data_IF_702011404191
#
_entry.id   IF_702011404191
#
_cell.length_a   1.000
_cell.length_b   1.000
_cell.length_c   1.000
_cell.angle_alpha   90.00
_cell.angle_beta   90.00
_cell.angle_gamma   90.00
#
_symmetry.space_group_name_H-M   'P 1'
#
loop_
_entity.id
_entity.type
_entity.pdbx_description
1 polymer ?
#
# COMPACT_ATOMS: atom_id res chain seq x y z
N UNK A 1 5.56 -27.45 -5.51
CA UNK A 1 4.74 -26.88 -4.54
C UNK A 1 4.36 -25.13 -4.86
N UNK A 2 3.33 -24.87 -4.93
CA UNK A 2 2.81 -23.64 -5.33
C UNK A 2 3.31 -22.47 -4.36
N UNK A 3 3.95 -21.55 -5.40
CA UNK A 3 4.15 -20.60 -4.19
C UNK A 3 3.08 -19.66 -3.45
N UNK A 4 2.90 -19.75 -2.20
CA UNK A 4 2.07 -19.12 -1.45
C UNK A 4 1.91 -17.83 -1.08
N UNK A 5 3.24 -16.91 -1.56
CA UNK A 5 3.05 -15.69 -1.33
C UNK A 5 1.96 -14.96 -2.03
N UNK A 6 1.50 -14.12 -1.68
CA UNK A 6 0.76 -13.26 -1.80
C UNK A 6 0.61 -11.77 -1.34
N UNK A 7 0.70 -10.50 -1.37
CA UNK A 7 0.71 -8.95 -1.28
C UNK A 7 -0.88 -8.49 -2.18
N UNK A 8 -0.81 -7.47 -1.58
CA UNK A 8 -1.66 -6.22 -1.91
C UNK A 8 -1.44 -4.79 -1.41
N UNK A 9 -2.24 -4.25 -1.26
CA UNK A 9 -1.98 -2.82 -1.79
C UNK A 9 -3.30 -2.11 -0.99
N UNK A 10 -3.25 -2.04 0.17
CA UNK A 10 -4.65 -1.03 0.69
C UNK A 10 -4.03 0.76 0.89
N UNK A 11 -4.51 1.52 0.29
CA UNK A 11 -4.41 2.95 0.34
C UNK A 11 -5.51 3.67 0.75
N UNK A 12 -5.65 4.07 1.77
CA UNK A 12 -6.43 5.04 2.39
C UNK A 12 -6.71 6.33 2.12
N UNK A 13 -7.98 6.60 1.45
CA UNK A 13 -8.59 7.53 1.00
C UNK A 13 -6.95 8.41 0.03
N UNK A 14 -6.55 8.17 -0.32
CA UNK A 14 -5.32 9.30 -1.41
C UNK A 14 -6.15 9.96 -2.32
N UNK A 15 -5.40 10.56 -1.96
CA UNK A 15 -5.58 12.00 -2.79
C UNK A 15 -5.16 12.40 -4.46
N UNK A 16 -4.32 12.08 -4.71
CA UNK A 16 -3.33 12.07 -6.47
C UNK A 16 -3.33 11.15 -7.14
N UNK A 17 -3.95 11.45 -8.39
CA UNK A 17 -4.09 10.85 -9.21
C UNK A 17 -2.59 10.21 -9.54
N UNK A 18 -1.87 11.07 -10.21
CA UNK A 18 -0.42 10.70 -10.64
C UNK A 18 0.14 9.71 -9.23
N UNK A 19 0.05 9.63 -7.85
CA UNK A 19 0.36 8.80 -7.01
C UNK A 19 0.41 7.42 -6.81
N UNK A 20 -1.77 7.65 -7.19
CA UNK A 20 -2.07 6.35 -7.20
C UNK A 20 -1.54 5.75 -8.07
N UNK A 21 -0.92 6.13 -9.49
CA UNK A 21 -0.71 5.66 -11.10
C UNK A 21 0.88 5.31 -10.81
N UNK A 22 1.48 5.87 -10.27
CA UNK A 22 3.17 5.37 -9.25
C UNK A 22 2.68 4.30 -8.99
N UNK A 23 1.92 4.48 -7.96
CA UNK A 23 1.76 3.02 -7.28
C UNK A 23 1.63 1.91 -7.87
N UNK A 24 0.64 2.21 -8.68
CA UNK A 24 0.04 0.94 -9.25
C UNK A 24 1.40 0.58 -10.39
N UNK A 25 2.05 1.33 -10.69
CA UNK A 25 3.55 1.16 -11.20
C UNK A 25 4.06 0.15 -10.44
N UNK A 26 4.60 0.16 -9.32
CA UNK A 26 5.17 0.27 -8.67
C UNK A 26 4.91 -1.62 -8.08
N UNK A 27 3.38 -1.40 -8.17
CA UNK A 27 2.62 -2.99 -8.00
C UNK A 27 3.45 -4.01 -9.48
N UNK A 28 2.95 -3.24 -10.37
CA UNK A 28 3.22 -3.93 -11.81
C UNK A 28 5.11 -4.73 -11.15
N UNK A 29 5.62 -3.70 -11.05
CA UNK A 29 7.10 -3.99 -11.22
C UNK A 29 7.32 -5.44 -9.84
N UNK A 30 6.56 -5.43 -8.93
CA UNK A 30 6.65 -6.39 -7.66
C UNK A 30 6.00 -7.49 -7.52
N UNK A 31 5.03 -7.79 -8.77
CA UNK A 31 4.17 -8.65 -8.37
C UNK A 31 3.12 -8.75 -7.38
N UNK A 32 2.77 -7.46 -7.36
CA UNK A 32 1.58 -7.08 -6.46
C UNK A 32 0.01 -7.71 -7.20
N UNK A 33 -0.71 -8.31 -6.17
CA UNK A 33 -2.11 -8.69 -6.89
C UNK A 33 -2.85 -8.15 -7.40
N UNK A 34 -3.32 -7.41 -6.16
CA UNK A 34 -4.51 -6.28 -5.78
C UNK A 34 -4.04 -5.31 -5.41
N UNK A 35 -4.57 -3.81 -5.80
CA UNK A 35 -4.87 -2.51 -4.98
C UNK A 35 -5.84 -2.22 -4.62
N UNK A 36 -6.22 -1.69 -3.58
CA UNK A 36 -7.36 -1.03 -2.76
C UNK A 36 -7.10 0.09 -2.35
N UNK A 37 -8.27 0.94 -2.55
CA UNK A 37 -8.38 2.09 -1.88
C UNK A 37 -9.55 2.46 -1.36
N UNK A 38 -9.85 3.52 -0.39
CA UNK A 38 -11.01 4.11 -0.01
C UNK A 38 -11.10 5.39 -0.43
N UNK A 39 -12.17 5.69 -0.20
CA UNK A 39 -12.30 7.55 -0.51
C UNK A 39 -12.64 7.85 -1.73
N UNK A 40 -13.39 8.85 -2.33
CA UNK A 40 -13.37 9.54 -2.78
C UNK A 40 -12.49 10.80 -3.68
N UNK A 41 -11.80 10.87 -3.27
CA UNK A 41 -10.62 11.89 -3.60
C UNK A 41 -9.55 11.47 -4.81
N UNK A 42 -9.50 9.70 -5.20
CA UNK A 42 -9.02 9.76 -6.50
C UNK A 42 -9.18 9.41 -6.87
N UNK A 43 -10.80 9.34 -7.24
CA UNK A 43 -11.91 9.21 -8.05
C UNK A 43 -11.74 10.52 -9.10
N UNK A 44 -12.23 11.85 -7.86
CA UNK A 44 -12.67 13.24 -8.31
C UNK A 44 -11.01 13.59 -9.37
N UNK A 45 -9.93 13.09 -8.48
CA UNK A 45 -8.99 13.33 -9.70
C UNK A 45 -8.61 12.44 -10.41
N UNK A 46 -8.63 11.68 -10.98
CA UNK A 46 -9.01 10.35 -12.33
C UNK A 46 -9.48 11.32 -13.12
N UNK A 47 -10.68 11.86 -12.67
CA UNK A 47 -11.59 12.30 -13.55
C UNK A 47 -10.59 13.58 -14.52
N UNK A 48 -9.99 14.24 -13.87
CA UNK A 48 -9.37 15.45 -14.31
C UNK A 48 -8.09 15.05 -15.27
N UNK A 49 -7.68 13.75 -15.18
CA UNK A 49 -6.42 13.26 -15.81
C UNK A 49 -6.86 13.12 -17.21
N UNK A 50 -6.21 13.40 -18.06
CA UNK A 50 -5.96 13.13 -19.41
C UNK A 50 -5.41 12.06 -20.22
N UNK A 51 -4.27 11.31 -19.84
CA UNK A 51 -3.65 10.64 -19.97
C UNK A 51 -3.81 9.28 -19.25
N UNK A 52 -4.53 8.73 -20.69
CA UNK A 52 -4.73 7.15 -20.93
C UNK A 52 -3.74 6.21 -20.54
N UNK A 53 -2.65 6.34 -20.56
CA UNK A 53 -2.08 5.22 -19.92
C UNK A 53 -2.31 4.26 -19.26
N UNK A 54 -1.99 3.27 -19.33
CA UNK A 54 -2.77 2.32 -18.51
C UNK A 54 -1.95 0.92 -18.23
N UNK A 55 -0.64 1.32 -18.07
CA UNK A 55 0.48 0.46 -17.76
C UNK A 55 -0.12 -0.68 -16.38
N UNK A 56 -0.82 -0.43 -15.97
CA UNK A 56 -1.65 -1.17 -14.83
C UNK A 56 -2.81 -2.52 -14.73
N UNK A 57 -2.65 -2.87 -15.96
CA UNK A 57 -4.32 -3.34 -16.83
C UNK A 57 -4.40 -4.78 -16.09
N UNK A 58 -3.59 -5.19 -15.91
CA UNK A 58 -3.08 -6.63 -15.04
C UNK A 58 -3.42 -6.53 -13.65
N UNK A 59 -3.23 -5.32 -12.97
CA UNK A 59 -3.32 -5.57 -11.40
C UNK A 59 -4.56 -4.90 -11.33
N UNK A 60 -5.43 -5.44 -10.62
CA UNK A 60 -6.79 -4.68 -10.16
C UNK A 60 -6.81 -3.48 -9.73
N UNK A 61 -6.98 -2.35 -9.49
CA UNK A 61 -7.20 -1.42 -9.08
C UNK A 61 -8.81 -0.97 -8.26
N UNK A 62 -9.19 -1.51 -6.71
CA UNK A 62 -10.81 -1.56 -7.04
C UNK A 62 -10.49 -0.56 -5.23
N UNK A 63 -11.75 0.12 -5.61
CA UNK A 63 -12.23 1.44 -4.67
C UNK A 63 -13.13 0.28 -3.74
N UNK A 64 -12.82 0.54 -2.66
CA UNK A 64 -13.91 0.47 -2.07
C UNK A 64 -14.52 1.22 -0.19
N UNK A 65 -15.71 0.56 0.56
CA UNK A 65 -15.42 1.44 1.58
C UNK A 65 -15.14 1.10 2.83
N UNK A 66 -14.53 -0.10 2.70
CA UNK A 66 -13.87 -0.39 4.43
C UNK A 66 -12.87 -1.45 4.16
N UNK A 67 -11.38 -0.94 4.31
CA UNK A 67 -10.58 -1.81 4.00
C UNK A 67 -10.06 -3.16 5.12
N UNK A 68 -10.73 -3.11 5.94
CA UNK A 68 -10.70 -4.18 7.01
C UNK A 68 -11.48 -5.22 6.67
N UNK A 69 -12.41 -5.14 5.68
CA UNK A 69 -13.72 -6.07 5.26
C UNK A 69 -13.32 -6.96 3.89
N UNK A 70 -11.78 -6.07 3.11
CA UNK A 70 -12.01 -6.83 2.13
C UNK A 70 -10.27 -7.76 2.40
N UNK A 71 -9.85 -7.86 3.65
CA UNK A 71 -8.37 -8.35 3.88
C UNK A 71 -8.27 -10.09 3.50
N UNK A 72 -7.30 -10.02 2.38
CA UNK A 72 -7.86 -11.74 1.59
C UNK A 72 -7.31 -12.66 2.87
N UNK A 73 -8.26 -13.65 2.60
CA UNK A 73 -7.87 -14.98 3.77
C UNK A 73 -6.57 -15.55 3.72
N UNK A 74 -6.10 -15.02 5.06
CA UNK A 74 -4.76 -15.83 5.27
C UNK A 74 -3.54 -14.33 5.31
N UNK A 75 -4.05 -13.63 4.58
CA UNK A 75 -2.81 -12.32 4.79
C UNK A 75 -2.89 -11.18 5.98
N UNK A 76 -1.72 -11.19 6.40
CA UNK A 76 -1.44 -10.23 7.43
C UNK A 76 -1.66 -8.66 7.09
N UNK A 77 -2.49 -8.05 7.36
CA UNK A 77 -2.45 -6.17 7.31
C UNK A 77 -1.08 -6.30 8.05
N UNK A 78 -0.38 -5.28 7.62
CA UNK A 78 0.66 -4.42 8.19
C UNK A 78 0.53 -2.99 7.66
N UNK A 79 0.61 -1.77 8.76
CA UNK A 79 0.50 -0.48 8.53
C UNK A 79 1.47 0.00 8.19
N UNK A 80 1.73 0.77 7.29
CA UNK A 80 3.24 1.26 7.07
C UNK A 80 2.91 3.19 7.12
N UNK A 81 3.63 3.49 8.53
CA UNK A 81 3.39 4.61 9.32
C UNK A 81 4.04 5.00 10.50
N UNK A 82 4.74 5.87 10.63
CA UNK A 82 6.11 6.46 11.42
C UNK A 82 5.54 6.77 12.86
N UNK A 83 5.33 5.82 13.92
CA UNK A 83 4.49 6.21 14.81
C UNK A 83 5.09 5.32 15.94
N UNK A 84 4.99 5.71 17.42
CA UNK A 84 5.25 5.27 18.21
C UNK A 84 5.72 3.83 18.45
N UNK A 85 6.47 2.89 18.63
CA UNK A 85 5.93 1.46 18.75
C UNK A 85 6.19 0.33 16.87
N UNK A 86 6.48 1.21 16.00
CA UNK A 86 6.14 1.10 14.34
C UNK A 86 8.04 0.21 14.78
N UNK A 87 7.97 -0.75 13.79
CA UNK A 87 9.29 -1.72 13.60
C UNK A 87 10.10 -0.82 12.58
N UNK A 88 10.91 -0.79 12.81
CA UNK A 88 12.21 -0.31 11.48
C UNK A 88 11.75 -1.44 10.48
N UNK A 89 11.63 -0.85 9.10
CA UNK A 89 11.75 -1.88 7.63
C UNK A 89 12.95 -2.81 7.38
N UNK A 90 14.52 -2.26 7.84
CA UNK A 90 15.33 -3.00 7.79
C UNK A 90 15.31 -3.94 8.95
N UNK A 91 14.79 -3.94 10.01
CA UNK A 91 14.58 -5.38 10.69
C UNK A 91 13.61 -6.09 10.80
N UNK A 92 12.40 -5.51 9.91
CA UNK A 92 11.05 -6.61 9.89
C UNK A 92 11.47 -7.70 8.83
N UNK A 93 10.85 -8.64 9.11
CA UNK A 93 10.66 -9.62 8.38
C UNK A 93 8.83 -9.71 8.13
N UNK A 94 9.07 -9.82 6.69
CA UNK A 94 7.84 -9.80 5.90
C UNK A 94 7.05 -11.20 5.72
N UNK A 95 5.19 -11.12 6.26
CA UNK A 95 4.53 -12.44 6.04
C UNK A 95 4.18 -12.63 4.44
N UNK A 96 4.45 -13.86 4.81
CA UNK A 96 4.65 -14.75 3.21
C UNK A 96 3.08 -13.98 2.66
N UNK A 97 1.90 -14.04 3.10
CA UNK A 97 0.74 -13.43 2.60
C UNK A 97 0.67 -12.14 3.78
N UNK A 98 0.61 -10.60 2.48
CA UNK A 98 0.52 -9.41 3.53
C UNK A 98 -0.10 -8.45 2.19
N UNK A 99 -1.23 -7.69 3.66
CA UNK A 99 -1.58 -6.37 2.66
C UNK A 99 -0.71 -5.40 3.31
N UNK A 100 -0.17 -4.79 3.17
CA UNK A 100 0.10 -2.70 3.23
C UNK A 100 -0.61 -2.35 3.30
N UNK A 101 -0.56 -1.43 4.53
CA UNK A 101 -1.73 -0.36 4.23
C UNK A 101 -0.86 0.75 4.56
N UNK A 102 -1.15 1.24 3.34
CA UNK A 102 -0.63 3.39 3.56
C UNK A 102 -1.59 4.04 3.90
N UNK A 103 -1.38 5.50 4.80
CA UNK A 103 -2.27 6.35 4.60
C UNK A 103 -2.01 7.55 3.22
N UNK A 104 -3.17 8.38 3.66
CA UNK A 104 -2.89 9.65 2.46
C UNK A 104 -1.79 10.25 2.41
N UNK A 105 -1.39 11.28 1.32
CA UNK A 105 0.09 11.63 1.53
C UNK A 105 -0.30 13.53 2.04
N UNK A 106 -0.95 13.96 2.66
CA UNK A 106 -1.97 14.50 3.46
C UNK A 106 -1.96 14.39 4.96
N UNK A 107 -1.64 13.14 5.48
CA UNK A 107 -2.23 12.72 6.85
C UNK A 107 -1.95 11.68 7.20
N UNK A 108 -2.26 11.06 8.16
CA UNK A 108 -1.80 9.48 8.30
C UNK A 108 -2.95 8.46 8.96
N UNK A 109 -2.11 6.93 8.98
CA UNK A 109 -3.39 6.35 8.97
C UNK A 109 -3.78 6.58 10.92
N UNK A 110 -5.12 6.55 11.16
CA UNK A 110 -5.78 6.60 12.26
C UNK A 110 -5.64 5.72 12.57
N UNK A 111 -5.36 5.80 14.69
CA UNK A 111 -5.53 4.83 15.54
C UNK A 111 -6.27 3.96 15.03
N UNK A 112 -7.37 4.02 14.92
CA UNK A 112 -8.16 2.93 14.50
C UNK A 112 -8.33 2.07 13.72
N UNK A 113 -7.67 2.82 12.68
CA UNK A 113 -7.25 1.65 11.54
C UNK A 113 -5.48 0.84 11.65
N UNK A 114 -4.68 1.56 12.23
CA UNK A 114 -3.49 0.53 12.90
C UNK A 114 -3.98 -0.33 14.22
N UNK A 115 -5.21 0.21 14.73
CA UNK A 115 -5.48 -1.00 15.81
C UNK A 115 -6.05 -2.56 15.36
N UNK A 116 -6.46 -2.31 13.84
CA UNK A 116 -6.83 -3.99 13.15
C UNK A 116 -6.08 -4.28 12.70
N UNK A 117 -4.76 -3.65 12.35
CA UNK A 117 -3.56 -4.05 11.53
C UNK A 117 -2.45 -4.72 12.87
N UNK A 118 -2.24 -6.17 12.01
CA UNK A 118 -1.27 -7.06 13.51
C UNK A 118 -0.07 -6.72 13.68
N UNK A 119 0.44 -5.79 12.71
CA UNK A 119 1.42 -5.39 12.49
C UNK A 119 1.71 -3.36 11.84
N UNK A 120 2.63 -2.97 12.99
CA UNK A 120 2.68 -1.38 11.91
C UNK A 120 4.96 -1.12 11.63
N UNK A 121 4.93 -1.13 10.37
CA UNK A 121 6.21 -0.85 10.43
C UNK A 121 6.56 0.40 9.31
N UNK A 122 7.81 1.21 9.83
CA UNK A 122 7.97 2.50 9.43
C UNK A 122 9.51 2.07 8.35
N UNK A 123 9.35 3.31 7.50
CA UNK A 123 10.71 3.33 6.61
C UNK A 123 11.85 4.59 7.24
N UNK A 124 12.87 4.29 7.95
CA UNK A 124 13.67 4.90 8.42
C UNK A 124 14.27 5.68 7.64
N UNK A 125 13.96 7.36 7.63
CA UNK A 125 14.41 8.60 6.70
C UNK A 125 14.44 9.86 7.35
N UNK A 126 15.44 10.63 6.88
CA UNK A 126 15.51 12.24 7.90
C UNK A 126 14.47 13.05 7.01
N UNK A 127 13.70 12.62 6.50
CA UNK A 127 12.22 13.61 6.52
C UNK A 127 11.07 12.80 5.61
N UNK A 128 10.32 13.41 5.45
CA UNK A 128 8.80 13.03 4.54
C UNK A 128 9.23 12.47 3.29
N UNK A 129 9.07 10.85 3.03
CA UNK A 129 8.63 10.72 1.52
C UNK A 129 7.20 10.15 1.08
N UNK A 130 7.36 10.28 0.03
CA UNK A 130 5.81 10.75 -0.91
C UNK A 130 5.33 8.73 -1.02
N UNK A 131 4.40 9.16 -0.98
CA UNK A 131 3.64 7.85 -0.67
C UNK A 131 4.49 6.89 -1.73
N UNK A 132 4.42 7.15 -3.56
CA UNK A 132 5.01 5.79 -4.26
C UNK A 132 6.04 5.42 -3.85
N UNK A 133 7.01 6.46 -3.47
CA UNK A 133 8.24 6.20 -3.07
C UNK A 133 8.70 5.22 -1.71
N UNK A 134 7.67 5.35 -1.27
CA UNK A 134 7.34 4.33 0.20
C UNK A 134 6.73 3.03 -0.34
N UNK A 135 5.91 2.88 -0.83
CA UNK A 135 5.30 1.77 -1.59
C UNK A 135 6.48 1.23 -2.58
N UNK A 136 7.18 1.69 -3.24
CA UNK A 136 8.86 1.44 -3.88
C UNK A 136 9.49 0.89 -3.00
N UNK A 137 9.83 1.46 -1.93
CA UNK A 137 10.85 0.89 -0.62
C UNK A 137 10.69 -0.36 -0.13
N UNK A 138 9.42 -0.89 0.63
CA UNK A 138 8.53 -1.48 1.18
C UNK A 138 8.49 -2.90 0.33
N UNK A 139 8.15 -2.63 -0.79
CA UNK A 139 8.07 -3.37 -2.20
C UNK A 139 9.45 -3.82 -2.13
N UNK A 140 10.17 -3.35 -2.51
CA UNK A 140 11.76 -3.62 -2.43
C UNK A 140 11.76 -4.44 -1.96
N UNK A 141 12.16 -4.12 -0.58
CA UNK A 141 11.98 -4.81 1.27
C UNK A 141 11.91 -6.03 0.96
N UNK A 142 10.52 -6.25 0.83
CA UNK A 142 10.06 -7.26 0.65
C UNK A 142 10.88 -8.40 -0.34
N UNK A 143 11.02 -7.95 -1.46
CA UNK A 143 11.80 -8.63 -2.92
C UNK A 143 12.96 -9.22 -2.48
N UNK A 144 13.53 -8.28 -1.67
CA UNK A 144 15.29 -8.00 -1.12
C UNK A 144 15.43 -9.38 -0.28
N UNK A 145 14.32 -9.22 0.82
CA UNK A 145 14.50 -10.58 1.96
C UNK A 145 14.12 -11.79 1.59
N UNK A 146 13.23 -11.86 0.42
CA UNK A 146 12.36 -13.15 0.60
C UNK A 146 12.80 -13.76 -0.69
#
# INVERSE_FOLDING_TARGET
>A
MANKRYSCIGLFNPKSAENVGSVMRAAGCYGVNSVFYTGKRYERARDFVTDTKRVHYDIPLIGIDDLQRIIPLGCTPVAVELVEGARPLPDYTHPDRAIYIFGPEDGSLSPDVRAWCEETIYVPTTGCMNLAATVNVVLYDRLAKG
#
